data_IF_475790169409
#
_entry.id   IF_475790169409
#
_cell.length_a   1.000
_cell.length_b   1.000
_cell.length_c   1.000
_cell.angle_alpha   90.00
_cell.angle_beta   90.00
_cell.angle_gamma   90.00
#
_symmetry.space_group_name_H-M   'P 1'
#
loop_
_entity.id
_entity.type
_entity.pdbx_description
1 polymer ?
#
# COMPACT_ATOMS: atom_id res chain seq x y z
N UNK A 1 -1.38 5.01 34.30
CA UNK A 1 -0.71 5.32 33.14
C UNK A 1 -1.13 6.50 32.21
N UNK A 2 -0.24 7.33 31.56
CA UNK A 2 -0.51 8.50 31.15
C UNK A 2 -0.56 8.65 29.22
N UNK A 3 -1.51 9.22 29.18
CA UNK A 3 -1.80 9.44 27.22
C UNK A 3 -0.15 9.79 27.18
N UNK A 4 0.29 11.35 28.06
CA UNK A 4 1.66 11.71 27.74
C UNK A 4 2.77 10.65 27.22
N UNK A 5 3.12 9.37 27.97
CA UNK A 5 3.96 8.54 28.36
C UNK A 5 3.63 7.93 27.10
N UNK A 6 2.82 7.20 26.30
CA UNK A 6 2.33 6.33 25.27
C UNK A 6 2.73 6.95 24.29
N UNK A 7 2.49 8.51 23.60
CA UNK A 7 2.78 8.96 23.32
C UNK A 7 4.49 9.64 22.91
N UNK A 8 5.18 9.48 23.97
CA UNK A 8 6.27 9.17 24.04
C UNK A 8 7.25 8.47 23.80
N UNK A 9 6.66 6.78 24.32
CA UNK A 9 6.57 6.20 23.71
C UNK A 9 6.75 5.32 22.08
N UNK A 10 5.44 5.87 21.58
CA UNK A 10 5.59 6.20 20.04
C UNK A 10 6.69 6.56 19.14
N UNK A 11 6.62 8.04 19.92
CA UNK A 11 7.31 8.85 19.10
C UNK A 11 9.09 7.92 19.14
N UNK A 12 9.59 7.51 20.45
CA UNK A 12 10.67 6.92 20.55
C UNK A 12 10.75 5.44 19.70
N UNK A 13 9.86 4.73 19.79
CA UNK A 13 9.95 3.73 18.79
C UNK A 13 9.90 3.88 17.29
N UNK A 14 9.22 4.65 16.74
CA UNK A 14 9.19 5.40 15.51
C UNK A 14 10.15 5.74 15.01
N UNK A 15 11.37 6.30 15.34
CA UNK A 15 12.60 6.89 15.59
C UNK A 15 13.62 5.83 15.94
N UNK A 16 13.47 5.14 16.34
CA UNK A 16 14.36 3.97 16.73
C UNK A 16 15.90 4.99 17.87
N UNK A 17 15.37 6.57 18.53
CA UNK A 17 16.11 7.11 19.12
C UNK A 17 14.86 7.93 20.17
N UNK A 18 15.72 8.40 21.44
CA UNK A 18 15.04 9.13 22.54
C UNK A 18 15.09 10.11 22.08
N UNK A 19 16.44 11.16 21.15
CA UNK A 19 16.82 12.37 20.57
C UNK A 19 15.80 12.42 19.53
N UNK A 20 15.83 11.62 18.71
CA UNK A 20 14.94 12.13 17.93
C UNK A 20 13.37 12.07 17.89
N UNK A 21 13.15 10.52 18.80
CA UNK A 21 11.57 10.83 19.67
C UNK A 21 11.12 11.96 20.31
N UNK A 22 11.99 12.24 20.94
CA UNK A 22 12.06 13.47 21.94
C UNK A 22 11.46 14.57 21.13
N UNK A 23 12.56 15.18 20.13
CA UNK A 23 12.53 16.21 19.31
C UNK A 23 11.09 16.32 18.55
N UNK A 24 10.35 14.88 18.28
CA UNK A 24 9.60 14.96 17.06
C UNK A 24 8.09 15.27 17.81
N UNK A 25 7.94 15.42 19.21
CA UNK A 25 6.79 15.96 20.09
C UNK A 25 6.71 16.73 20.59
N UNK A 26 8.26 17.45 20.60
CA UNK A 26 8.59 19.02 21.34
C UNK A 26 9.32 18.54 22.40
N UNK A 27 9.50 17.85 23.15
CA UNK A 27 10.39 17.24 24.60
C UNK A 27 11.78 17.35 24.26
N UNK A 28 12.18 17.36 25.35
CA UNK A 28 13.97 17.48 25.69
C UNK A 28 14.71 15.90 25.71
N UNK A 29 15.64 15.26 25.46
CA UNK A 29 15.36 13.81 25.56
C UNK A 29 15.65 12.96 26.66
N UNK A 30 15.77 14.44 28.08
CA UNK A 30 15.74 13.68 29.66
C UNK A 30 14.59 13.58 29.80
N UNK A 31 13.32 15.01 29.29
CA UNK A 31 12.01 14.18 29.74
C UNK A 31 11.51 13.23 29.14
N UNK A 32 11.94 12.57 27.81
CA UNK A 32 11.39 11.51 27.10
C UNK A 32 11.91 10.45 28.26
N UNK A 33 13.19 10.41 28.27
CA UNK A 33 13.79 8.98 29.05
C UNK A 33 13.17 8.84 30.72
N UNK A 34 13.19 10.11 31.22
CA UNK A 34 12.21 9.98 32.17
C UNK A 34 10.91 9.20 32.44
N UNK A 35 10.10 10.50 31.12
CA UNK A 35 8.92 9.72 30.49
C UNK A 35 8.62 7.97 30.17
N UNK A 36 9.00 7.73 29.50
CA UNK A 36 9.78 5.99 29.68
C UNK A 36 10.21 5.22 30.40
N UNK A 37 11.19 5.62 31.54
CA UNK A 37 11.78 4.93 32.48
C UNK A 37 10.24 4.72 33.45
N UNK A 38 9.51 6.18 33.53
CA UNK A 38 8.86 6.07 34.10
C UNK A 38 7.22 5.17 34.20
N UNK A 39 7.07 4.77 32.64
CA UNK A 39 6.23 3.75 32.59
C UNK A 39 6.92 2.86 32.42
N UNK A 40 7.83 1.58 32.32
CA UNK A 40 8.70 0.40 32.52
C UNK A 40 8.77 0.21 34.16
N UNK A 41 9.11 1.45 35.39
CA UNK A 41 8.68 1.17 36.03
C UNK A 41 7.27 1.24 36.79
N UNK A 42 6.69 1.85 36.82
CA UNK A 42 4.77 1.00 36.55
C UNK A 42 4.33 0.06 36.65
N UNK A 43 5.08 -0.62 35.42
CA UNK A 43 4.48 -1.99 35.49
C UNK A 43 5.32 -2.98 35.68
N UNK A 44 6.57 -2.51 35.86
CA UNK A 44 7.72 -3.26 36.17
C UNK A 44 8.42 -4.38 34.72
N UNK A 45 8.51 -3.58 33.69
CA UNK A 45 8.24 -4.17 32.65
C UNK A 45 9.88 -3.12 31.43
N UNK A 46 10.29 -3.88 30.44
CA UNK A 46 11.27 -3.45 29.50
C UNK A 46 10.17 -2.90 28.49
N UNK A 47 10.14 -1.55 28.03
CA UNK A 47 9.92 -1.58 26.57
C UNK A 47 10.36 -1.50 26.07
N UNK A 48 12.20 -0.88 25.67
CA UNK A 48 13.21 -0.89 25.36
C UNK A 48 14.60 -1.47 25.56
N UNK A 49 14.98 -1.87 24.87
CA UNK A 49 16.28 -2.00 25.39
C UNK A 49 17.79 -1.67 23.90
N UNK A 50 18.90 -1.73 24.47
CA UNK A 50 20.23 -1.13 23.99
C UNK A 50 20.86 -2.38 23.21
N UNK A 51 21.04 -2.31 21.91
CA UNK A 51 21.91 -3.34 21.37
C UNK A 51 22.98 -2.29 20.48
N UNK A 52 24.31 -2.05 21.03
CA UNK A 52 24.92 -1.39 20.42
C UNK A 52 24.52 0.04 20.71
N UNK A 53 24.81 0.91 19.76
CA UNK A 53 24.13 2.24 18.94
C UNK A 53 22.85 2.15 18.92
N UNK A 54 22.28 1.47 18.67
CA UNK A 54 20.45 1.03 18.51
C UNK A 54 19.98 0.78 19.42
N UNK A 55 18.63 1.04 19.39
CA UNK A 55 17.42 0.87 20.32
C UNK A 55 16.44 0.24 19.89
N UNK A 56 15.98 -0.91 20.15
CA UNK A 56 15.16 -1.92 19.66
C UNK A 56 14.05 -2.17 20.41
N UNK A 57 13.12 -2.25 20.19
CA UNK A 57 11.62 -2.79 21.42
C UNK A 57 11.75 -3.97 21.71
N UNK A 58 11.44 -4.47 22.94
CA UNK A 58 11.65 -5.58 24.18
C UNK A 58 9.95 -6.67 23.22
N UNK A 59 9.84 -7.69 23.48
CA UNK A 59 8.99 -8.48 23.37
C UNK A 59 7.54 -7.56 23.71
N UNK A 60 7.90 -6.78 24.82
CA UNK A 60 6.78 -6.60 25.70
C UNK A 60 6.36 -4.73 24.62
N UNK A 61 7.38 -3.98 24.97
CA UNK A 61 7.30 -3.07 23.12
C UNK A 61 6.81 -3.78 22.52
N UNK A 62 6.91 -4.33 21.31
CA UNK A 62 6.20 -4.65 20.19
C UNK A 62 4.90 -4.77 20.43
N UNK A 63 4.47 -5.40 21.85
CA UNK A 63 2.65 -5.71 21.71
C UNK A 63 2.26 -4.64 22.14
N UNK A 64 2.77 -3.55 22.76
CA UNK A 64 2.43 -2.36 23.37
C UNK A 64 2.41 -1.45 22.30
N UNK A 65 3.09 -1.45 20.74
CA UNK A 65 3.45 -0.42 20.14
C UNK A 65 1.93 -0.37 19.29
N UNK A 66 0.92 -1.65 18.45
CA UNK A 66 -0.43 -1.01 18.13
C UNK A 66 -1.30 -0.46 19.23
N UNK A 67 -1.38 -1.53 20.26
CA UNK A 67 -2.12 -0.32 21.00
C UNK A 67 -2.17 1.09 21.10
N UNK A 68 -0.75 1.39 21.59
CA UNK A 68 -0.13 2.61 21.21
C UNK A 68 -0.52 3.60 20.66
N UNK A 69 -0.67 3.16 19.24
CA UNK A 69 -1.05 3.63 17.38
C UNK A 69 -2.72 3.84 17.79
N UNK A 70 -3.33 3.12 18.18
CA UNK A 70 -4.81 3.14 18.09
C UNK A 70 -5.23 3.77 18.99
N UNK A 71 -4.77 3.80 20.32
CA UNK A 71 -5.06 5.10 21.17
C UNK A 71 -4.64 6.24 20.87
N UNK A 72 -3.93 6.70 19.78
CA UNK A 72 -3.00 8.01 19.79
C UNK A 72 -4.00 8.40 18.62
N UNK A 73 -4.35 7.64 17.51
CA UNK A 73 -5.45 7.81 16.50
C UNK A 73 -6.97 8.15 17.15
N UNK A 74 -7.28 7.38 17.93
CA UNK A 74 -8.84 7.71 18.84
C UNK A 74 -8.72 9.28 19.42
N UNK A 75 -7.50 9.58 20.25
CA UNK A 75 -7.51 10.37 20.72
C UNK A 75 -7.52 11.61 19.49
N UNK A 76 -6.98 11.78 18.55
CA UNK A 76 -6.95 12.93 17.30
C UNK A 76 -7.97 12.97 16.55
N UNK A 77 -9.25 11.34 16.56
CA UNK A 77 -10.21 11.57 16.09
C UNK A 77 -11.36 12.17 17.19
N UNK A 78 -11.27 12.37 18.04
CA UNK A 78 -11.71 12.83 19.40
C UNK A 78 -11.66 13.90 19.78
N UNK A 79 -10.78 14.54 19.21
CA UNK A 79 -9.96 16.48 19.27
C UNK A 79 -10.65 16.83 17.68
N UNK A 80 -10.27 15.98 16.44
CA UNK A 80 -10.95 16.60 15.01
C UNK A 80 -12.81 16.79 15.32
N UNK A 81 -13.24 15.49 15.89
CA UNK A 81 -14.41 15.72 16.24
C UNK A 81 -14.85 17.01 17.21
N UNK A 82 -14.67 17.31 17.75
CA UNK A 82 -14.89 18.27 18.77
C UNK A 82 -14.26 19.49 18.23
N UNK A 83 -13.48 19.91 17.74
CA UNK A 83 -12.90 20.77 17.11
C UNK A 83 -13.39 21.27 15.79
N UNK A 84 -14.07 20.35 15.10
CA UNK A 84 -14.18 21.05 13.92
C UNK A 84 -16.60 20.51 13.36
N UNK A 85 -16.82 20.73 15.25
CA UNK A 85 -18.57 20.56 14.95
C UNK A 85 -19.02 19.64 13.65
N UNK A 86 -18.47 18.74 13.32
CA UNK A 86 -18.97 17.56 12.45
C UNK A 86 -18.79 18.06 11.00
N UNK A 87 -18.10 19.06 10.80
CA UNK A 87 -17.44 19.57 9.00
C UNK A 87 -15.53 19.01 9.21
N UNK A 88 -15.45 17.67 8.45
CA UNK A 88 -14.04 17.62 8.54
C UNK A 88 -12.80 18.73 7.65
N UNK A 89 -12.82 19.76 8.24
CA UNK A 89 -12.00 20.93 8.18
C UNK A 89 -10.27 20.65 8.23
N UNK A 90 -10.12 20.17 9.06
CA UNK A 90 -8.28 19.29 9.06
C UNK A 90 -8.61 17.98 9.40
N UNK A 91 -6.93 17.60 9.58
CA UNK A 91 -6.88 16.16 9.91
C UNK A 91 -5.56 15.65 8.72
N UNK A 92 -5.34 14.10 9.47
CA UNK A 92 -4.32 13.16 8.05
C UNK A 92 -5.15 12.14 7.76
N UNK A 93 -5.10 11.73 6.55
CA UNK A 93 -5.40 10.45 5.73
C UNK A 93 -4.20 9.96 5.39
N UNK A 94 -3.87 8.41 5.91
CA UNK A 94 -2.38 8.09 5.49
C UNK A 94 -3.33 6.77 4.68
N UNK A 95 -2.46 6.68 3.44
CA UNK A 95 -2.77 5.41 2.66
C UNK A 95 -1.83 4.91 1.88
N UNK A 96 -2.05 3.66 1.97
CA UNK A 96 -1.27 2.20 1.55
C UNK A 96 -1.78 2.10 0.38
N UNK A 97 -0.60 1.54 -0.72
CA UNK A 97 -1.26 1.10 -1.91
C UNK A 97 0.43 -0.06 -1.99
N UNK A 98 -0.04 -0.70 -3.23
CA UNK A 98 0.84 -1.46 -3.80
C UNK A 98 1.47 -0.90 -5.48
N UNK A 99 0.94 0.21 -5.35
CA UNK A 99 1.31 0.95 -6.46
C UNK A 99 0.58 2.23 -7.02
N UNK A 100 1.29 3.21 -7.62
CA UNK A 100 0.93 4.32 -7.57
C UNK A 100 -0.47 4.82 -8.41
N UNK A 101 -0.75 3.98 -9.24
CA UNK A 101 -1.46 4.68 -10.28
C UNK A 101 -3.02 4.45 -9.95
N UNK A 102 -3.95 3.88 -9.25
CA UNK A 102 -4.70 4.34 -8.79
C UNK A 102 -4.78 5.28 -6.94
N UNK A 103 -3.84 5.23 -6.45
CA UNK A 103 -3.74 6.05 -5.39
C UNK A 103 -3.54 7.29 -5.66
N UNK A 104 -3.03 7.90 -6.17
CA UNK A 104 -2.60 9.16 -6.85
C UNK A 104 -3.92 10.06 -7.52
N UNK A 105 -4.86 8.86 -8.47
CA UNK A 105 -6.16 9.58 -9.12
C UNK A 105 -6.68 9.57 -7.67
N UNK A 106 -7.08 8.39 -6.80
CA UNK A 106 -7.70 8.57 -5.56
C UNK A 106 -7.80 10.23 -4.78
N UNK A 107 -6.45 10.46 -4.53
CA UNK A 107 -5.64 11.14 -3.92
C UNK A 107 -5.92 12.63 -4.30
N UNK A 108 -6.02 12.80 -5.74
CA UNK A 108 -5.98 13.99 -6.51
C UNK A 108 -7.51 14.36 -6.21
N UNK A 109 -8.48 13.55 -6.44
CA UNK A 109 -9.54 13.48 -6.23
C UNK A 109 -10.45 14.13 -4.97
N UNK A 110 -9.82 13.27 -4.18
CA UNK A 110 -10.15 13.74 -2.26
C UNK A 110 -9.97 15.05 -1.84
N UNK A 111 -8.67 15.47 -2.57
CA UNK A 111 -7.59 17.01 -2.30
C UNK A 111 -8.14 18.09 -2.95
N UNK A 112 -9.11 17.79 -3.83
CA UNK A 112 -9.99 18.64 -4.47
C UNK A 112 -11.02 18.83 -3.88
N UNK A 113 -11.76 17.92 -2.82
CA UNK A 113 -13.39 17.68 -1.66
C UNK A 113 -12.52 18.52 -0.63
N UNK A 114 -11.67 17.88 -0.05
CA UNK A 114 -10.71 18.30 1.08
C UNK A 114 -9.55 19.07 1.35
N UNK A 115 -9.62 20.11 0.61
CA UNK A 115 -7.70 20.64 0.47
C UNK A 115 -7.24 20.84 1.93
N UNK A 116 -8.02 21.16 2.95
CA UNK A 116 -7.47 20.98 4.13
C UNK A 116 -6.76 19.56 4.65
N UNK A 117 -7.09 18.68 4.63
CA UNK A 117 -6.98 17.28 4.91
C UNK A 117 -5.25 17.25 4.70
N UNK A 118 -3.99 16.84 5.22
CA UNK A 118 -3.06 16.53 4.80
C UNK A 118 -3.06 14.88 4.42
N UNK A 119 -2.26 14.69 3.33
CA UNK A 119 -2.29 13.56 2.80
C UNK A 119 -1.29 12.83 2.84
N UNK A 120 -1.19 11.57 3.27
CA UNK A 120 0.16 11.35 2.79
C UNK A 120 0.41 9.31 2.31
N UNK A 121 1.10 9.03 1.51
CA UNK A 121 0.78 7.99 0.64
C UNK A 121 2.53 7.08 0.53
N UNK A 122 2.06 5.57 1.29
CA UNK A 122 2.66 4.98 1.34
C UNK A 122 2.85 3.67 0.27
N UNK A 123 4.24 3.46 -0.50
CA UNK A 123 4.24 2.24 -1.55
C UNK A 123 4.73 1.18 -0.96
N UNK A 124 4.31 0.12 -1.27
CA UNK A 124 4.75 -1.41 -0.83
C UNK A 124 3.68 -2.39 -1.09
N UNK A 125 4.22 -3.95 -0.28
CA UNK A 125 3.57 -4.99 -1.38
C UNK A 125 2.14 -5.50 -0.37
N UNK A 126 1.84 -6.28 -0.92
CA UNK A 126 0.39 -6.47 -0.29
C UNK A 126 0.44 -6.74 1.20
N UNK A 127 1.43 -7.80 1.64
CA UNK A 127 1.70 -8.34 3.23
C UNK A 127 2.33 -6.71 3.92
N UNK A 128 2.71 -5.85 3.63
CA UNK A 128 3.31 -4.75 3.87
C UNK A 128 2.04 -3.86 4.26
N UNK A 129 1.35 -3.44 3.08
CA UNK A 129 -0.06 -2.57 3.20
C UNK A 129 -0.77 -2.93 4.33
N UNK A 130 -1.53 -4.94 4.26
CA UNK A 130 -2.11 -5.21 5.21
C UNK A 130 -1.20 -4.86 6.61
N UNK A 131 -0.23 -5.14 6.95
CA UNK A 131 0.89 -5.05 8.67
C UNK A 131 0.15 -3.69 8.80
N UNK A 132 0.34 -2.58 7.90
CA UNK A 132 0.34 -1.30 8.00
C UNK A 132 -1.23 -0.72 8.30
N UNK A 133 -2.24 -1.27 8.24
CA UNK A 133 -3.51 -1.22 8.20
C UNK A 133 -3.82 -1.61 9.28
N UNK A 134 -3.36 -2.88 9.74
CA UNK A 134 -3.14 -3.69 11.23
C UNK A 134 -2.85 -3.10 12.32
N UNK A 135 -1.55 -2.44 12.36
CA UNK A 135 -0.57 -1.08 12.72
C UNK A 135 -0.82 0.09 12.72
N UNK A 136 -2.33 0.19 12.56
CA UNK A 136 -2.61 2.08 12.67
C UNK A 136 -1.75 2.64 11.89
N UNK A 137 -0.87 2.33 10.74
CA UNK A 137 0.35 3.45 10.11
C UNK A 137 -0.61 3.52 9.30
N UNK A 138 -1.43 3.01 8.65
CA UNK A 138 -2.21 3.59 7.64
C UNK A 138 -3.73 3.46 8.00
N UNK A 139 -4.36 4.53 7.10
CA UNK A 139 -6.03 4.27 7.60
C UNK A 139 -6.73 3.80 6.02
N UNK A 140 -6.74 3.84 5.11
CA UNK A 140 -6.97 2.90 3.98
C UNK A 140 -5.64 2.12 3.36
N UNK A 141 -5.97 1.16 2.57
CA UNK A 141 -5.20 0.45 2.30
C UNK A 141 -5.46 0.15 0.68
N UNK A 142 -4.44 0.35 -0.59
CA UNK A 142 -5.03 0.37 -1.96
C UNK A 142 -4.32 -0.76 -2.43
N UNK A 143 -4.98 -2.04 -2.72
CA UNK A 143 -4.66 -3.82 -2.67
C UNK A 143 -5.01 -3.80 -4.27
N UNK A 144 -4.70 -4.93 -4.98
CA UNK A 144 -5.15 -5.80 -5.95
C UNK A 144 -5.37 -7.16 -5.33
N UNK A 145 -6.18 -7.10 -5.71
CA UNK A 145 -6.86 -8.92 -4.81
C UNK A 145 -7.92 -8.59 -3.78
N UNK A 146 -8.86 -9.57 -4.20
CA UNK A 146 -9.39 -10.02 -2.63
C UNK A 146 -8.79 -10.68 -1.49
N UNK A 147 -8.33 -10.57 -0.09
CA UNK A 147 -8.04 -10.60 1.10
C UNK A 147 -9.10 -11.14 1.60
N UNK A 148 -9.08 -12.41 2.20
CA UNK A 148 -10.33 -12.74 3.03
C UNK A 148 -10.04 -12.87 4.45
N UNK A 149 -10.35 -11.84 5.36
CA UNK A 149 -9.83 -11.67 6.63
C UNK A 149 -11.13 -10.58 7.21
N UNK A 150 -11.66 -11.27 7.96
CA UNK A 150 -12.66 -10.53 8.87
C UNK A 150 -12.28 -9.40 9.55
N UNK A 151 -11.13 -9.04 9.47
CA UNK A 151 -10.36 -7.34 10.39
C UNK A 151 -10.74 -6.84 9.42
N UNK A 152 -10.61 -6.85 8.07
CA UNK A 152 -10.77 -5.76 7.01
C UNK A 152 -12.32 -6.02 6.45
N UNK A 153 -12.16 -4.60 6.10
CA UNK A 153 -13.75 -4.30 4.80
C UNK A 153 -13.01 -3.68 3.79
N UNK A 154 -13.53 -4.87 2.39
CA UNK A 154 -12.82 -4.75 1.15
C UNK A 154 -14.12 -4.10 0.65
N UNK A 155 -13.46 -3.03 -0.11
CA UNK A 155 -14.57 -2.36 -1.31
C UNK A 155 -14.06 -2.69 -2.51
N UNK A 156 -14.68 -3.21 -3.49
CA UNK A 156 -14.13 -3.15 -5.15
C UNK A 156 -14.11 -1.55 -5.43
N UNK A 157 -13.06 -1.34 -6.02
CA UNK A 157 -13.03 0.57 -6.55
C UNK A 157 -12.88 0.19 -8.30
N UNK A 158 -12.00 -0.93 -8.86
CA UNK A 158 -11.85 -0.50 -10.11
C UNK A 158 -11.33 -2.00 -10.27
N UNK A 159 -12.09 -2.62 -12.28
CA UNK A 159 -11.65 -3.81 -12.53
C UNK A 159 -11.03 -3.69 -14.30
N UNK A 160 -9.52 -3.54 -14.17
CA UNK A 160 -8.64 -3.58 -15.10
C UNK A 160 -8.54 -4.97 -16.39
N UNK A 161 -8.78 -5.27 -17.66
CA UNK A 161 -8.44 -6.11 -18.13
C UNK A 161 -6.72 -6.09 -17.93
N UNK A 162 -5.61 -7.50 -18.02
CA UNK A 162 -4.58 -7.58 -18.08
C UNK A 162 -4.22 -7.40 -19.94
N UNK A 163 -3.24 -6.65 -19.93
CA UNK A 163 -3.16 -6.55 -21.56
C UNK A 163 -1.62 -7.03 -21.75
N UNK A 164 -1.13 -7.59 -22.67
CA UNK A 164 0.64 -7.26 -22.94
C UNK A 164 0.94 -6.47 -23.49
N UNK A 165 2.27 -6.08 -23.35
CA UNK A 165 2.85 -5.06 -24.37
C UNK A 165 4.39 -5.14 -24.46
N UNK A 166 4.56 -5.03 -26.15
CA UNK A 166 5.89 -5.70 -26.33
C UNK A 166 6.81 -4.04 -27.37
N UNK A 167 7.60 -4.20 -27.69
CA UNK A 167 8.53 -3.48 -28.74
C UNK A 167 7.83 -3.00 -30.06
N UNK A 168 7.97 -2.02 -29.94
CA UNK A 168 6.84 -1.41 -31.39
C UNK A 168 7.60 -2.18 -32.64
N UNK A 169 8.44 -2.93 -32.60
CA UNK A 169 9.11 -4.02 -34.12
C UNK A 169 9.03 -5.29 -34.23
N UNK A 170 8.00 -5.56 -32.37
CA UNK A 170 7.86 -7.27 -32.28
C UNK A 170 6.90 -7.52 -33.24
N UNK A 171 7.09 -8.44 -33.85
CA UNK A 171 5.74 -9.07 -34.56
C UNK A 171 4.25 -8.80 -34.35
N UNK A 172 3.79 -8.81 -32.69
CA UNK A 172 2.73 -8.98 -31.79
C UNK A 172 2.22 -6.88 -32.53
N UNK A 173 3.16 -6.27 -32.12
CA UNK A 173 2.73 -5.09 -32.62
C UNK A 173 2.22 -4.25 -33.72
N UNK A 174 1.90 -5.17 -34.73
CA UNK A 174 1.18 -5.15 -35.54
C UNK A 174 -0.57 -5.40 -35.39
N UNK A 175 -0.40 -5.71 -34.65
CA UNK A 175 -1.85 -6.11 -33.80
C UNK A 175 -2.38 -5.37 -32.79
N UNK A 176 -3.68 -5.21 -32.73
CA UNK A 176 -3.95 -4.72 -31.55
C UNK A 176 -4.73 -5.61 -30.28
N UNK A 177 -4.66 -7.19 -30.83
CA UNK A 177 -5.32 -7.84 -30.31
C UNK A 177 -4.54 -9.55 -30.54
N UNK A 178 -4.32 -10.42 -30.12
CA UNK A 178 -3.89 -11.27 -30.22
C UNK A 178 -4.70 -12.33 -29.31
N UNK A 179 -4.88 -13.96 -29.76
CA UNK A 179 -4.97 -15.08 -28.76
C UNK A 179 -3.90 -15.65 -28.25
N UNK A 180 -4.56 -16.10 -26.27
CA UNK A 180 -3.56 -16.73 -25.67
C UNK A 180 -2.71 -17.55 -26.36
N UNK A 181 -3.01 -18.35 -27.33
CA UNK A 181 -2.35 -19.19 -27.48
C UNK A 181 -0.97 -18.87 -28.67
N UNK A 182 -0.90 -17.48 -29.31
CA UNK A 182 0.10 -17.23 -29.40
C UNK A 182 1.41 -16.64 -29.07
N UNK A 183 0.94 -16.77 -27.36
CA UNK A 183 2.18 -16.77 -26.40
C UNK A 183 2.85 -18.13 -26.73
N UNK A 184 2.62 -19.28 -27.36
CA UNK A 184 3.26 -20.19 -27.12
C UNK A 184 4.85 -20.00 -27.46
N UNK A 185 5.88 -20.15 -26.65
CA UNK A 185 6.88 -20.76 -26.84
C UNK A 185 7.57 -19.07 -26.63
N UNK A 186 6.90 -18.24 -26.76
CA UNK A 186 7.11 -16.43 -27.23
C UNK A 186 7.71 -16.20 -25.38
N UNK A 187 8.43 -15.15 -25.92
CA UNK A 187 10.23 -14.95 -24.73
C UNK A 187 8.92 -13.61 -24.28
N UNK A 188 8.69 -14.00 -22.94
CA UNK A 188 8.28 -13.34 -21.75
C UNK A 188 8.39 -13.33 -20.61
N UNK A 189 8.34 -11.91 -20.15
CA UNK A 189 8.82 -11.22 -19.12
C UNK A 189 8.15 -11.73 -17.58
N UNK A 190 8.29 -12.24 -16.69
CA UNK A 190 7.47 -12.93 -15.56
C UNK A 190 7.50 -11.88 -14.45
N UNK A 191 6.56 -11.90 -13.99
CA UNK A 191 6.91 -10.59 -12.37
C UNK A 191 6.88 -11.66 -12.32
N UNK A 192 7.19 -10.76 -10.45
CA UNK A 192 7.84 -11.65 -9.22
C UNK A 192 6.54 -12.52 -8.74
N UNK A 193 6.93 -13.39 -7.24
CA UNK A 193 5.81 -14.41 -7.14
C UNK A 193 4.94 -13.02 -6.23
N UNK A 194 3.62 -13.61 -5.86
CA UNK A 194 2.69 -12.38 -5.38
C UNK A 194 2.01 -11.54 -6.62
N UNK A 195 2.61 -11.40 -7.44
CA UNK A 195 2.15 -9.96 -8.49
C UNK A 195 0.33 -10.59 -8.92
N UNK A 196 -0.35 -9.77 -8.80
CA UNK A 196 -1.90 -10.17 -8.96
C UNK A 196 -1.96 -10.51 -10.39
N UNK A 197 -1.21 -9.60 -11.55
CA UNK A 197 -1.02 -9.58 -12.86
C UNK A 197 -0.25 -11.25 -13.45
N UNK A 198 0.63 -11.76 -12.79
CA UNK A 198 1.37 -12.74 -13.04
C UNK A 198 0.51 -13.90 -12.93
N UNK A 199 -0.30 -13.80 -11.66
CA UNK A 199 -1.53 -15.07 -11.03
C UNK A 199 -2.50 -15.18 -12.21
N UNK A 200 -3.38 -14.04 -12.55
CA UNK A 200 -4.16 -13.77 -13.65
C UNK A 200 -3.95 -14.26 -14.64
N UNK A 201 -2.50 -13.53 -15.27
CA UNK A 201 -1.81 -14.43 -16.74
C UNK A 201 -1.41 -15.97 -16.72
N UNK A 202 -1.30 -16.42 -15.85
CA UNK A 202 -0.90 -18.04 -15.45
C UNK A 202 -2.01 -18.69 -15.43
N UNK A 203 -2.63 -18.52 -14.62
CA UNK A 203 -4.69 -18.84 -14.88
C UNK A 203 -5.11 -19.32 -16.41
N UNK A 204 -4.91 -17.89 -17.63
CA UNK A 204 -5.06 -18.10 -18.49
C UNK A 204 -3.92 -18.96 -19.44
N UNK A 205 -3.00 -19.03 -19.51
CA UNK A 205 -2.19 -20.16 -20.05
C UNK A 205 -2.29 -21.26 -19.69
N UNK A 206 -2.85 -21.12 -18.26
CA UNK A 206 -3.01 -22.87 -17.79
C UNK A 206 -3.93 -23.44 -18.74
N UNK A 207 -5.32 -22.42 -18.42
CA UNK A 207 -6.30 -23.04 -19.11
C UNK A 207 -6.44 -23.24 -20.63
N UNK A 208 -5.87 -22.46 -20.98
CA UNK A 208 -5.20 -22.47 -22.85
C UNK A 208 -3.91 -23.28 -22.72
N UNK A 209 -3.60 -24.37 -22.14
CA UNK A 209 -2.94 -25.40 -22.41
C UNK A 209 -1.22 -24.46 -22.58
N UNK A 210 -0.81 -23.47 -23.03
CA UNK A 210 0.33 -22.46 -23.49
C UNK A 210 1.12 -22.08 -22.19
N UNK A 211 2.25 -22.72 -23.39
CA UNK A 211 3.66 -22.30 -22.43
C UNK A 211 4.65 -21.63 -22.82
N UNK A 212 4.73 -19.94 -22.37
CA UNK A 212 5.64 -19.05 -23.01
C UNK A 212 6.93 -19.66 -22.16
N UNK A 213 8.21 -19.08 -22.96
CA UNK A 213 9.33 -19.15 -23.03
C UNK A 213 9.52 -17.87 -21.25
N UNK A 214 10.17 -18.52 -20.76
CA UNK A 214 10.44 -17.20 -19.61
C UNK A 214 11.72 -16.78 -20.37
N UNK A 215 11.75 -15.29 -20.38
CA UNK A 215 13.02 -15.05 -20.92
C UNK A 215 13.77 -14.39 -19.61
N UNK A 216 12.91 -14.20 -18.78
CA UNK A 216 13.44 -12.77 -17.16
C UNK A 216 12.26 -13.00 -15.72
N UNK A 217 12.36 -13.01 -14.85
CA UNK A 217 11.89 -12.64 -13.90
C UNK A 217 12.32 -11.30 -13.61
N UNK A 218 11.11 -10.19 -13.39
CA UNK A 218 11.23 -8.93 -12.96
C UNK A 218 10.64 -8.67 -12.23
N UNK A 219 10.83 -7.73 -10.79
CA UNK A 219 10.22 -7.44 -9.44
C UNK A 219 9.72 -5.55 -9.11
N UNK A 220 10.16 -5.29 -10.95
CA UNK A 220 9.73 -3.81 -10.56
C UNK A 220 8.78 -3.71 -12.45
N UNK A 221 7.79 -2.68 -11.94
CA UNK A 221 7.02 -2.49 -13.01
C UNK A 221 7.98 -1.62 -14.52
N UNK A 222 8.39 -0.34 -14.08
CA UNK A 222 9.79 0.30 -14.30
C UNK A 222 10.78 -0.46 -15.12
N UNK A 223 11.31 -1.75 -13.95
CA UNK A 223 12.34 -2.61 -14.87
C UNK A 223 11.98 -3.43 -15.86
N UNK A 224 10.11 -3.88 -16.01
CA UNK A 224 9.44 -4.28 -16.98
C UNK A 224 9.66 -3.81 -17.66
N UNK A 225 8.94 -2.39 -17.75
CA UNK A 225 8.83 -1.53 -19.21
C UNK A 225 10.20 -1.35 -19.65
N UNK A 226 11.28 -1.18 -19.23
CA UNK A 226 13.12 -1.05 -19.85
C UNK A 226 12.83 -2.36 -20.80
N UNK A 227 13.20 -3.19 -19.80
CA UNK A 227 13.25 -4.62 -20.47
C UNK A 227 12.64 -4.91 -21.99
N UNK A 228 11.03 -4.31 -22.07
CA UNK A 228 10.34 -4.36 -23.02
C UNK A 228 11.01 -3.49 -24.00
N UNK A 229 11.42 -2.00 -23.92
CA UNK A 229 11.85 -1.20 -24.57
C UNK A 229 13.22 -1.82 -25.14
N UNK A 230 14.02 -2.68 -24.75
CA UNK A 230 14.98 -3.22 -24.75
C UNK A 230 14.60 -4.36 -26.20
N UNK A 231 13.37 -5.04 -25.88
CA UNK A 231 13.39 -6.19 -27.15
C UNK A 231 13.46 -7.23 -26.65
N UNK A 232 13.70 -7.31 -24.93
CA UNK A 232 14.15 -8.85 -24.40
C UNK A 232 13.17 -9.58 -24.30
N UNK A 233 11.78 -8.84 -24.25
CA UNK A 233 10.70 -10.07 -24.07
C UNK A 233 8.93 -8.94 -24.20
N UNK A 234 8.33 -10.18 -24.22
CA UNK A 234 6.79 -9.39 -23.96
C UNK A 234 6.45 -8.96 -22.42
N UNK A 235 6.08 -7.69 -22.31
CA UNK A 235 5.75 -7.70 -20.46
C UNK A 235 4.38 -7.77 -20.41
N UNK A 236 3.32 -8.00 -19.45
CA UNK A 236 2.39 -7.76 -18.64
C UNK A 236 2.21 -7.02 -17.97
N UNK A 237 0.76 -6.09 -18.16
CA UNK A 237 0.74 -5.45 -17.01
C UNK A 237 -1.14 -5.17 -17.22
N UNK A 238 -1.38 -4.87 -15.96
CA UNK A 238 -3.13 -4.20 -15.84
C UNK A 238 -3.01 -3.19 -16.93
N UNK A 239 -4.02 -2.23 -17.66
CA UNK A 239 -4.31 -1.73 -18.33
C UNK A 239 -3.76 -0.52 -18.04
N UNK A 240 -4.39 -0.33 -16.83
CA UNK A 240 -4.45 1.12 -15.86
C UNK A 240 -3.18 1.30 -15.61
N UNK A 241 -2.32 0.66 -15.28
CA UNK A 241 -1.06 0.39 -15.09
C UNK A 241 -0.02 0.90 -16.31
N UNK A 242 -0.53 0.78 -17.53
CA UNK A 242 0.39 0.47 -18.68
C UNK A 242 0.65 2.23 -19.27
N UNK A 243 2.20 2.60 -19.43
CA UNK A 243 2.22 3.48 -19.58
C UNK A 243 3.00 3.81 -21.12
N UNK A 244 2.19 4.38 -21.62
CA UNK A 244 2.07 4.82 -23.02
C UNK A 244 3.80 5.02 -24.05
N UNK A 245 4.42 4.52 -24.29
CA UNK A 245 5.89 5.07 -24.94
C UNK A 245 5.78 4.86 -26.75
N UNK A 246 6.62 5.58 -27.34
CA UNK A 246 6.66 5.36 -28.92
C UNK A 246 7.14 4.46 -29.68
N UNK A 247 7.96 3.66 -28.48
CA UNK A 247 8.69 2.26 -28.55
C UNK A 247 8.01 1.18 -28.13
N UNK A 248 6.73 1.62 -27.70
CA UNK A 248 5.84 0.04 -26.92
C UNK A 248 4.48 0.48 -27.74
N UNK A 249 3.82 -0.95 -27.85
CA UNK A 249 2.62 -1.31 -28.22
C UNK A 249 1.67 -1.72 -27.22
N UNK A 250 0.79 -1.63 -26.74
CA UNK A 250 -0.17 -2.26 -26.08
C UNK A 250 -1.17 -2.95 -26.82
N UNK A 251 -0.77 -4.47 -26.29
CA UNK A 251 -1.66 -5.74 -27.36
C UNK A 251 -2.94 -6.22 -25.98
N UNK A 252 -4.00 -6.26 -26.38
CA UNK A 252 -4.82 -7.07 -25.94
C UNK A 252 -4.79 -8.31 -26.27
N UNK A 253 -5.55 -9.70 -25.01
CA UNK A 253 -5.51 -10.62 -25.47
C UNK A 253 -6.96 -11.22 -25.37
N UNK A 254 -7.37 -11.84 -26.54
CA UNK A 254 -8.52 -12.46 -27.22
C UNK A 254 -8.77 -13.57 -26.57
N UNK A 255 -9.80 -14.05 -25.69
CA UNK A 255 -10.66 -15.12 -24.93
C UNK A 255 -11.37 -14.92 -23.90
N UNK A 256 -10.75 -15.67 -22.89
CA UNK A 256 -11.45 -15.26 -21.53
C UNK A 256 -11.11 -14.10 -20.88
N UNK A 257 -11.35 -13.10 -20.53
CA UNK A 257 -10.88 -11.62 -20.35
C UNK A 257 -10.32 -11.60 -19.25
N UNK A 258 -9.15 -11.47 -18.88
CA UNK A 258 -8.37 -11.55 -17.51
C UNK A 258 -8.25 -10.39 -17.06
N UNK A 259 -8.59 -10.24 -15.67
CA UNK A 259 -8.83 -8.75 -15.13
C UNK A 259 -7.72 -8.56 -13.77
N UNK A 260 -7.51 -7.79 -13.25
CA UNK A 260 -6.71 -7.54 -12.35
C UNK A 260 -8.14 -6.53 -11.72
N UNK A 261 -8.56 -6.50 -10.16
CA UNK A 261 -9.50 -6.07 -9.54
C UNK A 261 -8.44 -5.30 -7.96
N UNK A 262 -8.69 -4.08 -8.14
CA UNK A 262 -8.29 -2.88 -7.11
C UNK A 262 -9.46 -3.44 -6.25
N UNK A 263 -9.07 -3.09 -4.78
CA UNK A 263 -9.85 -2.83 -3.49
C UNK A 263 -9.52 -1.93 -2.86
N UNK A 264 -10.47 -1.28 -1.87
CA UNK A 264 -9.96 -0.10 -0.81
C UNK A 264 -10.42 -1.30 0.34
N UNK A 265 -9.41 -1.60 1.32
CA UNK A 265 -9.35 -2.22 2.19
C UNK A 265 -9.09 -1.31 3.63
N UNK A 266 -10.06 -1.14 4.47
CA UNK A 266 -9.50 0.06 5.91
C UNK A 266 -10.15 -1.32 7.32
N UNK A 267 -9.33 -1.19 8.49
CA UNK A 267 -9.84 -2.22 9.72
C UNK A 267 -11.66 -1.65 9.53
N UNK A 268 -12.25 -2.92 10.20
CA UNK A 268 -13.42 -3.08 10.51
C UNK A 268 -14.40 -2.18 11.30
N UNK A 269 -13.23 -2.05 12.59
CA UNK A 269 -13.60 -1.60 13.36
C UNK A 269 -13.49 0.25 13.37
N UNK A 270 -12.59 0.50 12.25
CA UNK A 270 -12.48 2.20 11.96
C UNK A 270 -13.83 2.50 10.98
N UNK A 271 -14.58 1.49 10.71
CA UNK A 271 -15.66 1.94 9.79
C UNK A 271 -16.48 3.29 10.33
N UNK A 272 -16.45 3.61 11.26
CA UNK A 272 -16.65 5.05 11.70
C UNK A 272 -16.05 5.81 11.74
N UNK A 273 -14.46 5.57 10.99
CA UNK A 273 -13.92 7.22 10.85
C UNK A 273 -14.36 8.03 10.08
N UNK A 274 -14.13 9.28 10.38
CA UNK A 274 -14.84 10.57 9.43
C UNK A 274 -14.28 10.71 8.15
N UNK A 275 -12.73 10.42 8.60
CA UNK A 275 -11.89 10.76 7.31
C UNK A 275 -11.73 9.43 6.64
N UNK A 276 -11.98 8.04 7.06
CA UNK A 276 -12.07 7.32 6.00
C UNK A 276 -13.44 7.13 5.35
N UNK A 277 -14.42 7.78 5.99
CA UNK A 277 -16.06 7.40 5.36
C UNK A 277 -16.15 8.79 4.56
N UNK A 278 -15.27 10.20 4.38
CA UNK A 278 -15.06 11.45 3.71
C UNK A 278 -14.07 10.56 2.56
N UNK A 279 -12.92 9.92 2.37
CA UNK A 279 -12.32 9.29 1.29
C UNK A 279 -13.26 8.21 0.61
N UNK A 280 -13.80 7.68 1.20
CA UNK A 280 -14.62 6.26 0.57
C UNK A 280 -15.96 7.14 -0.34
N UNK A 281 -16.60 8.41 0.14
CA UNK A 281 -17.72 9.10 -0.52
C UNK A 281 -17.24 10.19 -1.69
N UNK A 282 -15.81 10.87 -1.50
CA UNK A 282 -15.13 11.01 -2.79
C UNK A 282 -15.16 10.05 -3.97
N UNK A 283 -14.78 8.89 -3.92
CA UNK A 283 -14.68 8.03 -4.40
C UNK A 283 -15.92 7.32 -5.21
N UNK A 284 -17.07 7.36 -4.21
CA UNK A 284 -18.16 6.75 -4.76
C UNK A 284 -19.18 7.77 -5.88
N UNK A 285 -18.43 8.93 -6.11
CA UNK A 285 -18.85 9.75 -7.33
C UNK A 285 -17.95 9.85 -8.51
#
# INVERSE_FOLDING_TARGET
MSTARLRTFLAVARHASFSAGARAIGLSQPTATTQIQGLEREFNVELFHRRGRRIELTAVGRALLPIAQQMSMLESEATNLLRDSGQLNRGQLKVGAVGPFHVIEMVDRYRRDYPQIDVSIRIGNSASVLADLENYVTDVGVLAGLHDDPAFVAELYARHPVILFAHAEHPFARHDEVPVQALQGQPLLRREQGSTTRVALERVLEAADVTPRIAMEIGSREALREAVIRGIGIGVVSEAEYIGDPRLKAIRIIGDPVFTETYLYYLAERRSSQVIASFLRTLAR
#
